data_IF_959759046691
#
_entry.id   IF_959759046691
#
_cell.length_a   1.000
_cell.length_b   1.000
_cell.length_c   1.000
_cell.angle_alpha   90.00
_cell.angle_beta   90.00
_cell.angle_gamma   90.00
#
_symmetry.space_group_name_H-M   'P 1'
#
loop_
_entity.id
_entity.type
_entity.pdbx_description
1 polymer ?
#
# COMPACT_ATOMS: atom_id res chain seq x y z
N UNK A 1 25.23 4.05 -2.33
CA UNK A 1 25.88 4.47 -1.05
C UNK A 1 25.21 2.89 -0.66
N UNK A 2 26.32 2.48 0.43
CA UNK A 2 25.41 1.36 1.34
C UNK A 2 24.06 2.02 2.35
N UNK A 3 23.29 1.25 2.11
CA UNK A 3 21.85 1.27 3.16
C UNK A 3 22.44 0.94 4.32
N UNK A 4 21.63 2.37 5.12
CA UNK A 4 22.03 2.39 6.47
C UNK A 4 20.93 1.59 7.11
N UNK A 5 20.94 0.60 7.55
CA UNK A 5 19.87 -0.13 8.60
C UNK A 5 19.61 0.33 10.15
N UNK A 6 18.48 1.05 10.19
CA UNK A 6 17.90 1.89 10.99
C UNK A 6 17.89 0.93 12.38
N UNK A 7 18.44 1.67 13.21
CA UNK A 7 18.18 0.84 15.39
C UNK A 7 16.75 1.79 15.48
N UNK A 8 16.09 1.01 16.55
CA UNK A 8 15.37 1.18 17.11
C UNK A 8 15.29 2.85 17.65
N UNK A 9 16.82 3.08 17.92
CA UNK A 9 16.99 4.85 18.46
C UNK A 9 16.63 5.63 17.46
N UNK A 10 17.02 5.12 16.06
CA UNK A 10 17.12 6.26 15.02
C UNK A 10 15.65 6.28 14.12
N UNK A 11 14.81 4.83 14.58
CA UNK A 11 13.39 4.66 14.56
C UNK A 11 12.73 5.75 14.94
N UNK A 12 13.20 6.00 16.60
CA UNK A 12 12.16 6.45 17.58
C UNK A 12 12.80 8.31 17.11
N UNK A 13 13.69 8.43 16.53
CA UNK A 13 13.88 10.45 16.57
C UNK A 13 13.06 9.91 15.23
N UNK A 14 13.03 9.40 14.20
CA UNK A 14 12.49 9.72 12.85
C UNK A 14 10.89 9.86 12.73
N UNK A 15 10.15 8.38 14.38
CA UNK A 15 8.67 8.81 14.63
C UNK A 15 8.44 9.94 15.21
N UNK A 16 9.33 10.66 16.24
CA UNK A 16 9.31 11.53 17.16
C UNK A 16 9.32 12.72 16.28
N UNK A 17 9.69 13.23 15.09
CA UNK A 17 10.10 14.48 14.37
C UNK A 17 9.06 14.28 12.74
N UNK A 18 8.57 13.24 12.30
CA UNK A 18 7.90 12.89 10.88
C UNK A 18 6.99 12.38 11.18
N UNK A 19 6.02 12.57 12.43
CA UNK A 19 4.91 11.76 12.65
C UNK A 19 3.75 13.31 12.04
N UNK A 20 2.45 12.99 11.28
CA UNK A 20 1.70 13.34 11.12
C UNK A 20 0.66 12.89 11.38
N UNK A 21 -0.78 13.43 11.95
CA UNK A 21 -2.25 13.82 12.22
C UNK A 21 -2.87 13.13 10.82
N UNK A 22 -3.52 12.09 10.78
CA UNK A 22 -4.51 11.49 9.47
C UNK A 22 -5.19 12.11 9.69
N UNK A 23 -5.43 13.06 8.39
CA UNK A 23 -6.79 13.58 8.24
C UNK A 23 -7.80 13.11 7.83
N UNK A 24 -9.50 13.29 8.50
CA UNK A 24 -10.47 12.08 8.04
C UNK A 24 -11.20 11.72 6.80
N UNK A 25 -11.13 12.98 6.52
CA UNK A 25 -11.52 13.01 5.08
C UNK A 25 -10.37 12.45 3.72
N UNK A 26 -9.44 12.32 3.50
CA UNK A 26 -8.66 11.89 2.87
C UNK A 26 -8.02 10.56 3.67
N UNK A 27 -8.41 9.65 4.58
CA UNK A 27 -8.04 8.67 5.28
C UNK A 27 -7.81 7.56 4.27
N UNK A 28 -8.60 7.39 3.19
CA UNK A 28 -8.58 6.34 2.05
C UNK A 28 -7.92 6.58 1.01
N UNK A 29 -7.20 7.92 1.07
CA UNK A 29 -6.06 8.02 -0.09
C UNK A 29 -5.13 7.41 -0.32
N UNK A 30 -4.92 6.58 -1.06
CA UNK A 30 -3.47 5.79 -0.66
C UNK A 30 -2.46 5.98 -1.74
N UNK A 31 -1.28 5.21 -0.94
CA UNK A 31 0.21 5.23 -1.66
C UNK A 31 0.68 3.62 -1.29
N UNK A 32 1.92 3.81 -2.13
CA UNK A 32 2.54 2.82 -1.61
C UNK A 32 2.99 2.76 -0.31
N UNK A 33 4.03 1.65 0.02
CA UNK A 33 4.75 1.65 0.89
C UNK A 33 6.03 2.04 0.66
N UNK A 34 6.59 2.64 -0.43
CA UNK A 34 7.66 3.11 -1.25
C UNK A 34 8.32 4.05 -0.50
N UNK A 35 9.68 4.06 -0.29
CA UNK A 35 10.13 5.37 1.03
C UNK A 35 10.50 6.41 -0.28
N UNK A 36 10.34 6.47 -1.48
CA UNK A 36 10.84 7.82 -2.33
C UNK A 36 9.71 8.68 -2.17
N UNK A 37 8.39 8.68 -1.66
CA UNK A 37 7.40 9.55 -1.56
C UNK A 37 7.82 11.02 -1.06
N UNK A 38 7.76 11.62 -1.40
CA UNK A 38 7.93 13.29 -0.99
C UNK A 38 7.05 13.14 0.52
N UNK A 39 8.11 14.19 1.25
CA UNK A 39 7.58 14.54 2.50
C UNK A 39 6.86 16.21 1.87
N UNK A 40 5.22 16.03 1.59
CA UNK A 40 4.84 17.56 1.82
C UNK A 40 3.00 17.14 2.46
N UNK A 41 2.75 18.19 2.69
CA UNK A 41 1.58 18.29 3.24
C UNK A 41 0.03 17.89 2.70
N UNK A 42 -0.24 16.84 3.10
CA UNK A 42 -1.17 15.85 2.55
C UNK A 42 -0.45 14.58 1.72
N UNK A 43 0.40 14.21 2.28
CA UNK A 43 0.69 13.03 1.99
C UNK A 43 0.00 11.85 2.25
N UNK A 44 -0.52 10.73 1.58
CA UNK A 44 -1.15 10.15 2.23
C UNK A 44 -1.21 9.06 3.11
N UNK A 45 -1.52 8.86 4.46
CA UNK A 45 -1.00 8.12 5.40
C UNK A 45 -1.48 6.86 5.25
N UNK A 46 -1.92 6.27 4.69
CA UNK A 46 -3.11 4.71 4.29
C UNK A 46 -1.80 4.07 3.27
N UNK A 47 -0.46 3.65 3.56
CA UNK A 47 0.21 3.33 3.03
C UNK A 47 0.37 1.64 2.75
N UNK A 48 -0.01 1.03 1.94
CA UNK A 48 0.36 -0.48 1.45
C UNK A 48 1.02 -0.77 0.46
N UNK A 49 1.46 -2.26 0.04
CA UNK A 49 1.79 -2.59 -1.15
C UNK A 49 1.22 -2.52 -1.99
N UNK A 50 1.52 -1.48 -3.29
CA UNK A 50 0.93 -1.11 -4.12
C UNK A 50 0.21 -0.40 -4.60
N UNK A 51 -0.80 0.31 -3.59
CA UNK A 51 -1.45 0.93 -3.36
C UNK A 51 -2.80 0.51 -4.33
N UNK A 52 -3.68 1.46 -4.67
CA UNK A 52 -4.90 0.63 -5.51
C UNK A 52 -4.90 -0.51 -6.03
N UNK A 53 -3.43 -0.55 -6.88
CA UNK A 53 -3.02 -1.71 -7.85
C UNK A 53 -3.06 -2.61 -6.97
N UNK A 54 -2.57 -2.81 -5.81
CA UNK A 54 -2.56 -3.88 -4.73
C UNK A 54 -3.36 -4.64 -4.44
N UNK A 55 -4.33 -3.35 -4.02
CA UNK A 55 -5.82 -3.68 -3.56
C UNK A 55 -6.59 -4.38 -4.57
N UNK A 56 -6.33 -3.57 -6.03
CA UNK A 56 -7.32 -4.97 -6.95
C UNK A 56 -6.85 -5.84 -7.26
N UNK A 57 -5.29 -6.34 -6.59
CA UNK A 57 -5.16 -7.66 -6.50
C UNK A 57 -5.06 -8.36 -5.82
N UNK A 58 -5.47 -7.68 -4.82
CA UNK A 58 -5.13 -8.93 -3.63
C UNK A 58 -7.10 -9.11 -3.49
N UNK A 59 -7.76 -8.16 -3.95
CA UNK A 59 -9.40 -9.08 -4.28
C UNK A 59 -9.93 -10.38 -5.11
N UNK A 60 -8.77 -9.67 -5.97
CA UNK A 60 -8.65 -11.13 -7.30
C UNK A 60 -7.93 -12.19 -6.83
N UNK A 61 -7.03 -12.03 -6.28
CA UNK A 61 -6.07 -13.28 -5.19
C UNK A 61 -7.41 -14.41 -4.40
N UNK A 62 -8.05 -12.91 -3.19
CA UNK A 62 -8.77 -13.49 -2.28
C UNK A 62 -10.23 -14.49 -2.72
N UNK A 63 -10.15 -13.97 -4.35
CA UNK A 63 -11.39 -14.30 -4.73
C UNK A 63 -11.43 -15.78 -5.27
N UNK A 64 -10.28 -16.40 -5.72
CA UNK A 64 -9.71 -17.39 -6.35
C UNK A 64 -9.21 -18.76 -4.82
N UNK A 65 -8.51 -17.91 -3.89
CA UNK A 65 -8.05 -18.62 -2.92
C UNK A 65 -9.51 -19.23 -1.79
N UNK A 66 -10.37 -17.95 -2.12
CA UNK A 66 -11.31 -18.05 -0.79
C UNK A 66 -12.74 -18.92 -1.43
N UNK A 67 -13.05 -18.89 -3.00
CA UNK A 67 -13.62 -19.35 -3.29
C UNK A 67 -15.17 -18.57 -3.71
N UNK A 68 -14.97 -17.24 -4.15
CA UNK A 68 -15.90 -16.69 -4.28
C UNK A 68 -15.77 -15.71 -5.48
N UNK A 69 -16.99 -15.51 -6.38
CA UNK A 69 -16.84 -15.04 -7.48
C UNK A 69 -16.77 -13.19 -7.62
N UNK A 70 -16.03 -12.35 -8.44
CA UNK A 70 -15.75 -11.40 -8.54
C UNK A 70 -16.04 -10.72 -9.66
N UNK A 71 -17.23 -9.39 -9.96
CA UNK A 71 -16.89 -8.99 -11.09
C UNK A 71 -15.69 -7.89 -11.18
N UNK A 72 -15.04 -7.77 -12.09
CA UNK A 72 -13.90 -6.94 -12.34
C UNK A 72 -14.37 -5.62 -12.94
N UNK A 73 -15.50 -5.45 -13.20
CA UNK A 73 -15.71 -4.01 -13.31
C UNK A 73 -15.93 -3.58 -12.46
N UNK A 74 -17.00 -4.12 -11.91
CA UNK A 74 -17.72 -3.78 -10.80
C UNK A 74 -16.86 -3.62 -9.33
N UNK A 75 -15.93 -4.20 -9.23
CA UNK A 75 -14.99 -4.52 -8.27
C UNK A 75 -14.25 -2.45 -8.42
N UNK A 76 -13.64 -2.41 -10.01
CA UNK A 76 -13.15 -0.77 -10.12
C UNK A 76 -14.27 0.03 -10.08
N UNK A 77 -15.23 0.11 -10.47
CA UNK A 77 -16.43 1.22 -10.03
C UNK A 77 -16.57 1.23 -8.45
N UNK A 78 -16.46 0.30 -7.70
CA UNK A 78 -16.78 0.26 -6.24
C UNK A 78 -15.66 0.89 -5.82
N UNK A 79 -14.56 0.39 -6.08
CA UNK A 79 -13.06 0.97 -5.06
C UNK A 79 -12.96 2.27 -5.72
N UNK A 80 -13.18 2.82 -6.96
CA UNK A 80 -13.35 4.68 -7.15
C UNK A 80 -14.58 5.21 -6.18
N UNK A 81 -15.99 4.22 -6.07
CA UNK A 81 -16.52 5.46 -4.94
C UNK A 81 -16.08 5.38 -3.59
N UNK A 82 -15.31 4.06 -2.77
CA UNK A 82 -15.01 3.92 -1.79
C UNK A 82 -13.82 5.15 -1.59
N UNK A 83 -13.15 5.42 -2.42
CA UNK A 83 -12.28 6.50 -2.46
C UNK A 83 -12.44 7.83 -2.89
N UNK A 84 -13.70 8.17 -3.19
CA UNK A 84 -13.82 9.50 -3.64
C UNK A 84 -13.91 9.76 -5.08
N UNK A 85 -14.17 8.77 -5.95
CA UNK A 85 -14.06 8.55 -7.13
C UNK A 85 -12.68 8.49 -7.70
N UNK A 86 -13.01 8.34 -9.30
CA UNK A 86 -11.54 7.71 -10.20
C UNK A 86 -10.13 8.55 -9.89
N UNK A 87 -10.15 10.04 -10.08
CA UNK A 87 -9.45 11.18 -9.66
C UNK A 87 -8.91 10.66 -8.43
N UNK A 88 -9.37 10.34 -7.21
CA UNK A 88 -8.38 9.40 -6.04
C UNK A 88 -8.11 8.20 -6.22
N UNK A 89 -7.90 7.83 -7.58
CA UNK A 89 -7.46 6.47 -7.33
C UNK A 89 -5.67 6.71 -7.73
N UNK A 90 -5.33 5.93 -6.80
CA UNK A 90 -3.63 5.91 -6.62
C UNK A 90 -2.49 4.98 -7.30
N UNK A 91 -1.74 5.35 -7.74
CA UNK A 91 -0.37 4.29 -7.78
C UNK A 91 0.55 4.84 -8.42
N UNK A 92 2.02 4.47 -8.98
CA UNK A 92 3.00 5.05 -8.85
C UNK A 92 3.91 4.03 -9.89
N UNK A 93 4.64 5.00 -10.34
CA UNK A 93 5.50 4.12 -11.56
C UNK A 93 7.22 5.05 -10.85
N UNK A 94 8.41 4.94 -11.66
CA UNK A 94 9.28 5.59 -11.44
C UNK A 94 10.31 6.28 -12.78
N UNK A 95 10.92 6.56 -12.89
CA UNK A 95 12.36 7.44 -13.94
C UNK A 95 12.88 6.32 -14.44
N UNK A 96 12.98 5.06 -14.03
CA UNK A 96 13.62 4.07 -14.64
C UNK A 96 12.68 2.87 -15.48
N UNK A 97 11.08 3.34 -14.91
CA UNK A 97 10.26 2.46 -15.95
C UNK A 97 10.55 2.65 -17.47
N UNK A 98 9.61 1.39 -18.26
CA UNK A 98 9.23 1.51 -19.52
C UNK A 98 8.15 2.40 -19.75
N UNK A 99 8.36 3.49 -20.60
CA UNK A 99 7.96 4.17 -20.78
C UNK A 99 6.64 4.42 -21.21
N UNK A 100 5.42 4.40 -21.11
CA UNK A 100 4.13 3.88 -21.56
C UNK A 100 3.37 2.62 -20.56
N UNK A 101 4.18 2.96 -19.80
CA UNK A 101 3.35 0.75 -19.16
C UNK A 101 3.00 1.48 -17.30
N UNK A 102 2.03 1.43 -17.43
CA UNK A 102 1.29 1.64 -16.26
C UNK A 102 2.02 1.05 -15.06
N UNK A 103 2.34 1.85 -13.71
CA UNK A 103 2.99 0.89 -12.64
C UNK A 103 4.20 0.07 -12.67
N UNK A 104 4.66 0.66 -13.65
CA UNK A 104 5.98 -0.30 -14.02
C UNK A 104 7.05 -0.55 -13.44
N UNK A 105 7.14 1.19 -12.39
CA UNK A 105 8.03 1.35 -11.29
C UNK A 105 7.54 0.99 -10.31
N UNK A 106 6.82 0.31 -9.79
CA UNK A 106 6.34 -0.04 -8.40
C UNK A 106 6.52 -1.79 -8.10
N UNK A 107 7.43 -1.52 -7.42
CA UNK A 107 8.21 -2.94 -6.91
C UNK A 107 7.43 -3.87 -6.91
N UNK A 108 5.94 -3.52 -5.77
CA UNK A 108 5.36 -4.51 -6.04
C UNK A 108 4.63 -5.27 -6.87
N UNK A 109 4.05 -4.49 -7.84
CA UNK A 109 3.48 -4.74 -9.19
C UNK A 109 4.40 -5.53 -10.03
N UNK A 110 5.66 -5.25 -9.93
CA UNK A 110 6.66 -5.44 -10.48
C UNK A 110 6.84 -7.06 -9.91
N UNK A 111 7.12 -7.06 -9.27
CA UNK A 111 6.98 -8.53 -8.39
C UNK A 111 5.83 -9.07 -8.93
N UNK A 112 4.50 -8.99 -8.95
CA UNK A 112 3.78 -9.74 -8.99
C UNK A 112 3.16 -10.39 -10.42
N UNK A 113 4.20 -9.49 -11.03
CA UNK A 113 3.93 -10.09 -13.02
C UNK A 113 5.24 -10.81 -12.99
N UNK A 114 6.20 -10.73 -12.47
CA UNK A 114 7.28 -11.75 -12.66
C UNK A 114 6.93 -13.55 -11.87
N UNK A 115 6.01 -13.21 -10.87
CA UNK A 115 5.64 -14.30 -10.02
C UNK A 115 4.10 -14.14 -9.30
N UNK A 116 3.73 -14.30 -10.54
CA UNK A 116 1.55 -13.99 -10.02
C UNK A 116 1.36 -14.56 -9.25
N UNK A 117 1.69 -16.10 -9.14
CA UNK A 117 1.25 -17.13 -8.08
C UNK A 117 1.66 -17.18 -6.94
N UNK A 118 2.92 -16.45 -7.04
CA UNK A 118 3.37 -15.86 -5.25
C UNK A 118 1.94 -15.19 -4.32
N UNK A 119 1.50 -14.34 -5.16
CA UNK A 119 0.67 -13.39 -5.14
C UNK A 119 -0.73 -13.65 -5.43
N UNK A 120 -1.33 -15.06 -5.38
CA UNK A 120 -2.35 -15.62 -5.68
C UNK A 120 -3.53 -15.49 -7.24
N UNK A 121 -2.70 -14.40 -7.84
CA UNK A 121 -3.07 -14.00 -8.96
C UNK A 121 -2.31 -14.69 -9.80
N UNK A 122 -3.09 -14.66 -11.25
CA UNK A 122 -2.59 -15.82 -12.75
C UNK A 122 -1.72 -14.21 -13.67
N UNK A 123 -1.30 -14.18 -14.71
CA UNK A 123 -0.68 -13.74 -15.80
C UNK A 123 -1.46 -12.68 -16.25
N UNK A 124 -2.50 -13.47 -16.66
CA UNK A 124 -3.85 -12.92 -17.58
C UNK A 124 -4.73 -11.57 -16.64
N UNK A 125 -4.55 -12.05 -15.47
CA UNK A 125 -5.33 -11.42 -14.14
C UNK A 125 -3.67 -9.39 -14.14
N UNK A 126 -3.15 -9.92 -13.91
CA UNK A 126 -2.19 -8.94 -13.70
C UNK A 126 -1.99 -7.92 -15.02
N UNK A 127 -2.26 -8.77 -16.31
CA UNK A 127 -2.46 -8.00 -17.71
C UNK A 127 -3.92 -7.27 -17.50
N UNK A 128 -4.96 -7.66 -17.22
CA UNK A 128 -5.71 -7.26 -16.88
C UNK A 128 -6.18 -5.58 -16.37
N UNK A 129 -5.22 -5.75 -14.89
CA UNK A 129 -5.29 -4.46 -13.79
C UNK A 129 -4.62 -3.99 -14.60
N UNK A 130 -3.29 -4.33 -15.52
CA UNK A 130 -2.56 -3.21 -16.38
C UNK A 130 -3.12 -2.51 -17.31
N UNK A 131 -4.13 -2.93 -18.35
CA UNK A 131 -5.09 -2.65 -19.05
C UNK A 131 -5.78 -1.49 -18.32
N UNK A 132 -6.67 -1.71 -17.21
CA UNK A 132 -7.45 -1.15 -16.74
C UNK A 132 -6.69 0.02 -16.15
N UNK A 133 -5.42 0.22 -15.49
CA UNK A 133 -4.90 1.21 -14.87
C UNK A 133 -4.58 2.62 -16.20
N UNK A 134 -4.73 1.71 -17.21
CA UNK A 134 -4.78 2.93 -18.35
C UNK A 134 -5.82 3.63 -18.76
N UNK A 135 -6.75 2.41 -18.51
CA UNK A 135 -8.33 3.50 -18.85
C UNK A 135 -8.69 4.34 -17.66
N UNK A 136 -8.21 4.22 -16.37
CA UNK A 136 -8.66 5.07 -15.08
C UNK A 136 -7.83 6.17 -15.01
N UNK A 137 -5.93 5.78 -15.48
CA UNK A 137 -5.49 7.19 -16.09
C UNK A 137 -6.44 7.99 -17.14
N UNK A 138 -6.78 7.65 -17.89
CA UNK A 138 -7.32 8.18 -18.95
C UNK A 138 -8.41 9.19 -18.30
N UNK A 139 -8.97 8.81 -17.15
CA UNK A 139 -9.97 9.06 -16.71
C UNK A 139 -9.72 9.84 -15.71
N UNK A 140 -8.34 10.18 -15.35
CA UNK A 140 -7.97 11.11 -13.89
C UNK A 140 -7.57 10.48 -13.04
N UNK A 141 -7.52 9.30 -12.48
CA UNK A 141 -6.73 8.44 -11.83
C UNK A 141 -4.94 8.74 -12.02
N UNK A 142 -4.54 8.57 -10.68
CA UNK A 142 -3.14 9.63 -10.59
C UNK A 142 -1.61 8.11 -10.48
N UNK A 143 -0.86 8.53 -11.66
CA UNK A 143 0.08 7.63 -11.35
C UNK A 143 1.22 8.75 -10.95
N UNK A 144 1.73 8.55 -9.81
CA UNK A 144 3.10 9.65 -8.82
C UNK A 144 4.04 8.87 -9.36
N UNK A 145 4.99 9.74 -10.21
CA UNK A 145 6.70 8.98 -10.45
C UNK A 145 7.50 9.36 -9.59
N UNK A 146 7.82 8.01 -8.99
CA UNK A 146 9.00 8.41 -8.17
C UNK A 146 10.05 8.74 -8.41
N UNK A 147 11.50 9.54 -8.00
CA UNK A 147 12.62 9.96 -8.13
C UNK A 147 13.33 9.23 -7.20
N UNK A 148 14.80 9.06 -7.87
CA UNK A 148 15.48 8.58 -7.27
C UNK A 148 15.99 7.09 -6.85
N UNK A 149 16.84 6.64 -6.06
CA UNK A 149 17.26 5.27 -5.49
C UNK A 149 16.75 5.02 -4.37
N UNK A 150 16.20 3.75 -4.45
CA UNK A 150 15.40 3.43 -2.89
C UNK A 150 16.94 2.96 -2.04
N UNK A 151 16.48 3.98 -0.83
CA UNK A 151 17.42 4.24 0.64
C UNK A 151 16.91 3.60 1.45
N UNK A 152 15.89 2.80 1.69
CA UNK A 152 14.66 2.46 2.59
C UNK A 152 15.67 1.73 4.04
N UNK A 153 15.87 1.82 4.64
CA UNK A 153 17.18 1.38 6.13
C UNK A 153 16.19 0.64 7.14
N UNK A 154 14.59 0.69 6.79
CA UNK A 154 13.89 0.00 8.39
C UNK A 154 12.11 -0.49 7.52
N UNK A 155 11.65 -0.97 7.91
CA UNK A 155 9.71 -1.47 7.56
C UNK A 155 9.23 -0.67 8.97
N UNK A 156 8.10 0.08 8.95
CA UNK A 156 7.54 0.38 9.51
C UNK A 156 6.16 0.04 9.94
N UNK A 157 5.59 -0.88 11.15
CA UNK A 157 3.79 -0.82 10.49
C UNK A 157 4.15 0.18 11.66
N UNK A 158 2.57 0.73 10.72
CA UNK A 158 1.84 1.89 11.98
C UNK A 158 0.23 1.35 12.20
N UNK A 159 0.25 1.69 13.35
CA UNK A 159 -1.14 1.42 14.15
C UNK A 159 -1.63 2.52 14.78
N UNK A 160 -3.14 3.03 14.75
CA UNK A 160 -3.57 4.41 15.32
C UNK A 160 -3.71 4.79 14.28
N UNK A 161 -3.96 6.75 14.38
CA UNK A 161 -4.41 7.34 13.58
C UNK A 161 -3.60 8.43 13.19
N UNK A 162 -2.37 8.62 13.31
CA UNK A 162 -0.95 9.18 12.56
C UNK A 162 -0.61 8.10 11.72
N UNK A 163 -0.28 9.21 10.66
CA UNK A 163 0.88 8.74 9.57
C UNK A 163 2.55 9.28 10.34
N UNK A 164 3.05 8.57 9.08
CA UNK A 164 4.78 8.88 9.55
C UNK A 164 5.46 9.02 7.88
N UNK A 165 5.78 10.28 8.01
CA UNK A 165 6.80 10.79 6.96
C UNK A 165 7.70 9.86 6.48
N UNK A 166 7.70 9.47 5.01
CA UNK A 166 8.88 8.17 4.60
C UNK A 166 10.48 8.23 4.51
N UNK A 167 11.19 9.77 4.36
CA UNK A 167 11.87 10.12 4.53
C UNK A 167 12.40 11.09 5.82
N UNK A 168 13.51 11.20 5.79
CA UNK A 168 14.04 11.94 7.16
C UNK A 168 15.88 11.72 6.69
N UNK A 169 16.18 12.92 7.28
CA UNK A 169 17.85 13.28 7.46
C UNK A 169 18.47 13.03 8.67
N UNK A 170 18.98 11.66 9.00
CA UNK A 170 19.39 10.91 10.55
C UNK A 170 20.82 11.84 10.31
N UNK A 171 21.13 12.80 11.55
CA UNK A 171 22.36 12.99 11.78
C UNK A 171 22.96 11.75 12.32
N UNK A 172 24.17 11.70 12.06
CA UNK A 172 25.20 10.31 12.55
C UNK A 172 26.80 11.19 12.61
N UNK A 173 27.14 10.46 13.71
CA UNK A 173 28.78 10.59 13.48
C UNK A 173 29.75 11.06 12.31
N UNK A 174 29.26 10.52 10.96
CA UNK A 174 30.01 11.12 10.14
C UNK A 174 28.89 11.85 9.10
N UNK A 175 28.57 12.61 9.70
CA UNK A 175 27.28 13.63 9.46
C UNK A 175 26.08 13.08 8.95
N UNK A 176 24.96 14.17 8.23
CA UNK A 176 23.88 13.57 7.50
C UNK A 176 23.57 13.11 7.15
N UNK A 177 23.16 11.58 7.38
CA UNK A 177 22.36 10.80 6.24
C UNK A 177 21.13 10.88 5.45
N UNK A 178 20.83 11.35 4.56
CA UNK A 178 19.19 11.20 3.96
C UNK A 178 18.94 9.47 4.06
N UNK A 179 18.27 8.74 4.62
CA UNK A 179 17.34 8.04 4.86
C UNK A 179 16.21 7.37 4.20
N UNK A 180 15.47 6.60 4.40
CA UNK A 180 13.64 5.95 3.65
C UNK A 180 13.34 5.17 4.30
N UNK A 181 12.54 4.98 4.62
CA UNK A 181 11.69 3.73 4.98
C UNK A 181 10.62 3.30 4.49
N UNK A 182 10.36 1.67 4.27
CA UNK A 182 9.25 1.23 4.14
C UNK A 182 7.80 1.95 4.81
N UNK A 183 6.74 1.93 4.60
CA UNK A 183 5.80 2.36 5.64
C UNK A 183 4.46 1.53 5.43
N UNK A 184 4.11 0.96 6.52
CA UNK A 184 2.58 -0.03 6.18
C UNK A 184 1.69 0.24 7.37
N UNK A 185 0.78 0.88 6.54
CA UNK A 185 -0.19 1.34 7.98
C UNK A 185 -1.45 0.77 8.43
N UNK A 186 -1.47 -0.63 9.24
CA UNK A 186 -2.23 -1.47 9.42
C UNK A 186 -3.67 -1.21 9.64
N UNK A 187 -3.90 0.01 10.69
CA UNK A 187 -5.24 0.36 10.89
C UNK A 187 -5.98 1.35 9.88
N UNK A 188 -5.55 1.92 8.88
CA UNK A 188 -5.66 2.47 7.82
C UNK A 188 -6.47 1.08 6.99
N UNK A 189 -5.13 0.48 6.85
CA UNK A 189 -5.85 -0.82 5.55
C UNK A 189 -6.66 -1.44 6.36
N UNK A 190 -6.76 -1.83 7.51
CA UNK A 190 -7.88 -2.36 8.34
C UNK A 190 -9.58 -1.89 8.10
N UNK A 191 -9.76 -0.45 8.07
CA UNK A 191 -10.74 0.65 7.92
C UNK A 191 -10.85 0.43 6.85
N UNK A 192 -9.82 0.88 5.36
CA UNK A 192 -10.14 0.60 4.20
C UNK A 192 -11.13 -0.42 3.77
N UNK A 193 -10.56 -1.70 4.48
CA UNK A 193 -10.92 -3.06 4.13
C UNK A 193 -12.41 -3.29 3.88
N UNK A 194 -12.50 -2.72 5.13
CA UNK A 194 -14.32 -2.92 6.00
C UNK A 194 -15.05 -2.18 5.09
N UNK A 195 -14.45 -1.00 4.79
CA UNK A 195 -15.17 0.01 3.90
C UNK A 195 -15.38 -0.73 2.41
N UNK A 196 -14.56 -1.16 1.40
CA UNK A 196 -14.47 -2.35 0.74
C UNK A 196 -15.62 -3.71 0.50
N UNK A 197 -15.43 -3.64 1.70
CA UNK A 197 -16.33 -5.37 1.82
C UNK A 197 -17.22 -4.89 1.58
N UNK A 198 -18.04 -4.00 2.55
CA UNK A 198 -19.43 -3.21 2.43
C UNK A 198 -19.79 -2.89 1.06
N UNK A 199 -19.20 -1.64 0.19
CA UNK A 199 -19.46 -1.21 -0.77
C UNK A 199 -19.35 -2.77 -1.67
N UNK A 200 -18.34 -3.88 -2.10
CA UNK A 200 -18.49 -4.56 -3.38
C UNK A 200 -19.95 -5.75 -3.04
N UNK A 201 -20.10 -5.79 -1.69
CA UNK A 201 -21.39 -6.70 -1.46
C UNK A 201 -22.82 -5.56 -1.53
N UNK A 202 -22.72 -4.46 -1.13
CA UNK A 202 -24.10 -3.64 -1.64
C UNK A 202 -24.30 -3.10 -3.26
N UNK A 203 -22.94 -3.15 -4.13
CA UNK A 203 -23.14 -3.07 -5.44
C UNK A 203 -22.91 -4.07 -5.95
N UNK A 204 -23.28 -5.63 -5.60
CA UNK A 204 -23.28 -6.91 -5.78
C UNK A 204 -22.24 -7.06 -6.88
N UNK A 205 -20.43 -6.86 -6.42
CA UNK A 205 -20.00 -7.14 -7.14
C UNK A 205 -18.98 -8.54 -6.74
N UNK A 206 -19.67 -9.25 -5.87
CA UNK A 206 -19.38 -10.07 -5.05
C UNK A 206 -21.00 -11.17 -5.03
N UNK A 207 -20.20 -12.68 -5.74
CA UNK A 207 -21.31 -13.63 -5.58
C UNK A 207 -20.49 -14.69 -4.32
N UNK A 208 -21.28 -14.91 -3.46
CA UNK A 208 -20.74 -15.92 -2.43
C UNK A 208 -21.52 -17.01 -2.70
N UNK A 209 -20.64 -18.71 -2.31
CA UNK A 209 -21.16 -19.58 -2.53
C UNK A 209 -21.78 -20.60 -1.58
N UNK A 210 -21.94 -20.27 -0.46
CA UNK A 210 -21.93 -20.70 0.52
C UNK A 210 -22.49 -20.17 1.86
N UNK A 211 -23.06 -19.20 1.66
CA UNK A 211 -24.19 -18.59 2.49
C UNK A 211 -22.31 -17.23 3.58
N UNK A 212 -21.33 -17.22 3.02
CA UNK A 212 -21.06 -16.34 3.78
C UNK A 212 -21.26 -14.42 3.89
N UNK A 213 -20.20 -14.18 4.55
CA UNK A 213 -21.07 -13.13 4.98
C UNK A 213 -19.81 -11.83 4.90
N UNK A 214 -20.18 -10.65 5.68
CA UNK A 214 -19.23 -9.68 5.51
C UNK A 214 -18.04 -9.61 6.41
N UNK A 215 -18.63 -10.18 7.37
CA UNK A 215 -17.27 -10.82 8.20
C UNK A 215 -16.07 -11.41 7.69
N UNK A 216 -16.57 -12.35 7.30
CA UNK A 216 -15.86 -13.29 6.20
C UNK A 216 -15.17 -12.43 5.48
N UNK A 217 -15.90 -11.96 4.52
CA UNK A 217 -14.97 -11.42 3.25
C UNK A 217 -13.96 -10.77 3.83
N UNK A 218 -14.18 -9.67 4.83
CA UNK A 218 -13.03 -8.26 5.38
C UNK A 218 -11.87 -9.79 6.30
N UNK A 219 -11.98 -10.48 6.61
CA UNK A 219 -11.58 -11.67 7.12
C UNK A 219 -9.94 -12.36 6.38
N UNK A 220 -11.20 -12.85 5.04
CA UNK A 220 -10.02 -12.99 3.49
C UNK A 220 -9.33 -12.16 3.03
N UNK A 221 -9.53 -10.39 2.79
CA UNK A 221 -8.67 -9.54 2.28
C UNK A 221 -7.58 -9.11 3.86
N UNK A 222 -7.94 -9.53 4.76
CA UNK A 222 -6.64 -9.29 5.53
C UNK A 222 -5.92 -10.25 5.23
N UNK A 223 -6.08 -11.81 5.41
CA UNK A 223 -5.24 -12.58 5.16
C UNK A 223 -4.37 -12.72 3.64
N UNK A 224 -4.91 -12.13 2.81
CA UNK A 224 -4.70 -12.30 1.73
C UNK A 224 -3.42 -11.31 1.65
N UNK A 225 -4.17 -9.93 2.25
CA UNK A 225 -3.11 -8.70 2.56
C UNK A 225 -1.96 -9.11 2.96
N UNK A 226 -2.09 -9.24 4.18
CA UNK A 226 -0.35 -10.17 4.82
C UNK A 226 -0.21 -11.07 3.72
N UNK A 227 -0.41 -11.72 2.92
CA UNK A 227 0.39 -12.52 2.34
C UNK A 227 0.52 -11.87 1.11
N UNK A 228 0.34 -10.44 1.07
CA UNK A 228 0.80 -10.19 -0.48
C UNK A 228 1.90 -9.20 0.12
N UNK A 229 2.03 -8.61 1.34
CA UNK A 229 2.91 -7.81 2.21
C UNK A 229 4.08 -8.43 2.19
N UNK A 230 3.81 -9.86 2.87
CA UNK A 230 4.84 -10.74 3.43
C UNK A 230 5.53 -11.12 1.78
N UNK A 231 5.49 -11.48 0.87
CA UNK A 231 6.05 -11.39 -0.88
C UNK A 231 6.35 -10.30 -1.11
N UNK A 232 6.05 -9.00 -0.77
CA UNK A 232 6.58 -7.81 -0.72
C UNK A 232 8.07 -7.47 -0.42
N UNK A 233 7.48 -7.87 1.41
CA UNK A 233 9.06 -7.68 1.85
C UNK A 233 10.07 -8.50 1.81
N UNK A 234 10.02 -9.67 1.48
CA UNK A 234 10.59 -11.19 1.20
C UNK A 234 11.78 -10.59 0.21
N UNK A 235 11.09 -9.51 -0.60
CA UNK A 235 11.47 -9.35 -2.25
C UNK A 235 12.07 -7.88 -2.08
N UNK A 236 11.31 -6.76 -1.29
CA UNK A 236 11.93 -5.98 -1.50
C UNK A 236 12.77 -5.37 -0.49
N UNK A 237 12.57 -5.90 0.80
CA UNK A 237 12.73 -5.20 1.80
C UNK A 237 13.94 -6.35 2.84
N UNK A 238 14.45 -7.22 1.55
CA UNK A 238 15.16 -8.49 2.23
C UNK A 238 16.09 -8.05 3.16
N UNK A 239 16.62 -8.18 4.83
CA UNK A 239 17.36 -8.33 5.79
C UNK A 239 17.36 -6.44 6.39
N UNK A 240 16.19 -5.51 6.20
CA UNK A 240 15.56 -4.80 6.89
C UNK A 240 15.32 -5.03 8.24
N UNK A 241 15.47 -4.29 8.90
CA UNK A 241 14.52 -4.66 10.54
C UNK A 241 13.10 -3.91 10.19
N UNK A 242 12.21 -4.83 11.10
CA UNK A 242 10.93 -4.43 11.08
C UNK A 242 10.62 -4.20 12.65
N UNK A 243 9.91 -3.04 12.41
CA UNK A 243 9.47 -2.12 13.83
C UNK A 243 8.18 -2.10 13.53
N UNK A 244 7.11 -2.50 14.65
CA UNK A 244 5.79 -1.61 14.99
C UNK A 244 5.84 -0.24 15.49
N UNK A 245 4.88 0.59 15.33
CA UNK A 245 4.81 2.11 15.93
C UNK A 245 3.21 2.44 16.51
N UNK A 246 2.90 1.88 17.29
CA UNK A 246 1.56 2.25 18.09
C UNK A 246 1.45 4.05 18.37
N UNK A 247 0.71 4.27 17.65
CA UNK A 247 0.21 5.63 18.14
C UNK A 247 -1.35 5.23 19.30
N UNK A 248 -0.95 6.46 20.06
CA UNK A 248 -2.37 7.43 20.62
C UNK A 248 -2.67 8.36 20.35
N UNK A 249 -4.10 8.80 20.60
CA UNK A 249 -5.34 9.51 20.10
C UNK A 249 -4.09 11.08 20.28
N UNK A 250 -3.49 11.07 21.28
CA UNK A 250 -2.77 12.54 21.33
C UNK A 250 -1.26 12.52 20.63
N UNK A 251 -0.83 11.61 19.93
CA UNK A 251 0.05 11.21 18.71
C UNK A 251 1.43 10.77 20.01
N UNK A 252 1.09 10.40 21.21
CA UNK A 252 1.99 9.84 21.79
C UNK A 252 2.58 8.03 21.65
N UNK A 253 3.22 7.99 21.40
CA UNK A 253 3.68 6.25 20.32
C UNK A 253 4.89 5.28 21.55
N UNK A 254 4.67 3.79 21.26
CA UNK A 254 5.34 3.06 21.50
C UNK A 254 5.92 2.52 20.25
N UNK A 255 7.11 1.54 20.47
CA UNK A 255 7.96 1.15 19.41
C UNK A 255 8.13 -0.32 19.71
N UNK A 256 8.23 -1.41 18.71
CA UNK A 256 8.01 -2.99 19.48
C UNK A 256 9.34 -3.04 17.95
#
# INVERSE_FOLDING_TARGET
MSKILLTIEQVDKLIRENRYKVDPEKKFLSRCIDGRYKNEDGLPALAFPGADVGEIAMVLAASKSFGFDIDFKKLITTLAEVVGGVKNIKFHTDHHATPGVEAAGCGHFKQMKLDPRAYGVTSDETELIQQELKQLKNKGAVETILEGEHMEGAVIMVNGNWGVYPQYNLETENGNKFVEIFVYHQSLVDERHRALCSALLHNKAITFKNGEDEEWLYNTFCETSETHLMETAKRLAKGLPIYEVKFEDNGDYKIR
#
